data_IF_712173587375
#
_entry.id   IF_712173587375
#
_cell.length_a   1.000
_cell.length_b   1.000
_cell.length_c   1.000
_cell.angle_alpha   90.00
_cell.angle_beta   90.00
_cell.angle_gamma   90.00
#
_symmetry.space_group_name_H-M   'P 1'
#
loop_
_entity.id
_entity.type
_entity.pdbx_description
1 polymer ?
#
# COMPACT_ATOMS: atom_id res chain seq x y z
N UNK A 1 2.41 16.20 -1.98
CA UNK A 1 3.46 15.46 -2.16
C UNK A 1 4.04 15.30 -4.05
N UNK A 2 2.57 14.89 -4.63
CA UNK A 2 2.87 14.95 -6.11
C UNK A 2 2.73 15.68 -6.95
N UNK A 3 2.27 16.91 -6.65
CA UNK A 3 2.28 18.28 -6.90
C UNK A 3 3.38 18.13 -7.31
N UNK A 4 4.79 18.80 -6.21
CA UNK A 4 6.28 18.96 -5.82
C UNK A 4 6.67 18.48 -7.32
N UNK A 5 6.70 16.81 -7.28
CA UNK A 5 7.42 15.80 -7.23
C UNK A 5 6.83 15.23 -9.02
N UNK A 6 5.28 15.76 -9.40
CA UNK A 6 5.14 15.30 -10.80
C UNK A 6 4.10 16.17 -11.68
N UNK A 7 3.31 16.56 -10.93
CA UNK A 7 2.30 17.58 -11.75
C UNK A 7 3.28 18.82 -12.23
N UNK A 8 4.21 19.31 -11.58
CA UNK A 8 4.65 20.90 -11.51
C UNK A 8 6.14 20.63 -13.05
N UNK A 9 6.15 19.42 -13.24
CA UNK A 9 7.37 19.35 -14.43
C UNK A 9 6.43 18.83 -15.94
N UNK A 10 7.36 18.87 -16.71
CA UNK A 10 6.81 19.00 -18.31
C UNK A 10 6.24 17.66 -18.78
N UNK A 11 6.87 16.52 -18.22
CA UNK A 11 6.65 15.00 -18.28
C UNK A 11 6.42 14.37 -17.18
N UNK A 12 4.95 14.00 -16.69
CA UNK A 12 4.30 13.69 -15.44
C UNK A 12 4.62 12.37 -15.87
N UNK A 13 4.40 11.70 -16.79
CA UNK A 13 4.50 10.06 -17.02
C UNK A 13 5.73 9.52 -16.79
N UNK A 14 6.65 10.23 -16.90
CA UNK A 14 7.76 9.77 -16.67
C UNK A 14 8.49 9.29 -15.02
N UNK A 15 7.58 10.15 -14.53
CA UNK A 15 7.78 10.36 -12.87
C UNK A 15 6.49 9.58 -12.17
N UNK A 16 5.65 8.82 -12.70
CA UNK A 16 4.69 7.58 -12.29
C UNK A 16 5.69 7.01 -10.74
N UNK A 17 6.95 6.43 -11.37
CA UNK A 17 7.36 5.30 -10.52
C UNK A 17 8.53 6.13 -9.40
N UNK A 18 8.53 7.45 -9.88
CA UNK A 18 9.09 8.72 -8.45
C UNK A 18 8.55 8.39 -7.33
N UNK A 19 6.25 8.50 -7.82
CA UNK A 19 5.60 8.83 -6.90
C UNK A 19 6.22 7.02 -5.67
N UNK A 20 5.71 5.78 -6.97
CA UNK A 20 5.66 4.96 -5.55
C UNK A 20 6.79 4.58 -5.25
N UNK A 21 8.03 5.07 -5.39
CA UNK A 21 9.07 5.14 -4.85
C UNK A 21 9.49 5.60 -3.92
N UNK A 22 8.61 6.96 -3.66
CA UNK A 22 9.00 7.53 -2.60
C UNK A 22 7.63 7.11 -1.33
N UNK A 23 7.11 7.28 -2.19
CA UNK A 23 5.47 6.87 -1.27
C UNK A 23 5.73 6.09 -0.44
N UNK A 24 5.64 4.71 -0.91
CA UNK A 24 5.95 3.67 -0.73
C UNK A 24 7.13 3.38 0.22
N UNK A 25 8.35 4.10 0.04
CA UNK A 25 9.61 4.16 0.82
C UNK A 25 9.20 4.48 1.97
N UNK A 26 8.49 5.90 2.28
CA UNK A 26 7.89 6.65 3.44
C UNK A 26 6.86 5.84 4.34
N UNK A 27 6.35 4.82 3.71
CA UNK A 27 4.95 4.42 4.44
C UNK A 27 5.83 3.24 4.87
N UNK A 28 6.94 2.52 4.02
CA UNK A 28 7.68 1.58 4.59
C UNK A 28 8.50 2.09 6.41
N UNK A 29 8.83 2.93 5.86
CA UNK A 29 9.77 3.59 6.92
C UNK A 29 8.95 3.86 8.29
N UNK A 30 7.37 4.54 8.08
CA UNK A 30 6.70 4.76 9.00
C UNK A 30 6.50 3.33 9.64
N UNK A 31 6.40 2.38 9.35
CA UNK A 31 5.85 0.95 9.83
C UNK A 31 7.32 0.99 10.35
N UNK A 32 8.54 0.75 10.08
CA UNK A 32 9.80 0.31 10.58
C UNK A 32 10.19 1.35 11.91
N UNK A 33 9.60 2.34 12.03
CA UNK A 33 10.28 3.38 13.26
C UNK A 33 8.91 3.42 14.03
N UNK A 34 8.07 3.96 13.64
CA UNK A 34 6.95 4.36 14.72
C UNK A 34 6.26 3.10 15.84
N UNK A 35 5.86 1.79 14.46
CA UNK A 35 5.17 0.72 14.77
C UNK A 35 5.80 -0.50 15.24
N UNK A 36 6.54 -0.87 14.55
CA UNK A 36 7.65 -1.78 14.95
C UNK A 36 8.28 -2.11 16.24
N UNK A 37 8.48 -0.82 16.77
CA UNK A 37 9.07 -0.75 18.37
C UNK A 37 8.16 -0.85 19.30
N UNK A 38 6.85 -0.71 19.11
CA UNK A 38 5.61 -0.57 19.72
C UNK A 38 5.46 -2.57 20.47
N UNK A 39 5.15 -2.28 21.65
CA UNK A 39 4.64 -3.99 21.89
C UNK A 39 3.69 -4.62 21.94
N UNK A 40 2.42 -3.65 21.04
CA UNK A 40 1.77 -4.25 20.41
C UNK A 40 1.89 -4.89 19.51
N UNK A 41 2.88 -4.59 18.60
CA UNK A 41 3.40 -5.34 17.18
C UNK A 41 4.46 -6.95 17.71
N UNK A 42 3.14 -7.33 17.89
CA UNK A 42 3.80 -8.72 18.55
C UNK A 42 3.44 -10.16 17.62
N UNK A 43 2.36 -10.06 16.96
CA UNK A 43 2.65 -10.85 15.50
C UNK A 43 2.43 -10.53 13.98
N UNK A 44 2.65 -11.39 12.84
CA UNK A 44 2.46 -10.92 11.85
C UNK A 44 1.34 -10.28 11.16
N UNK A 45 0.31 -10.49 11.85
CA UNK A 45 -1.32 -9.58 11.53
C UNK A 45 -0.83 -8.28 11.69
N UNK A 46 -0.52 -8.19 12.97
CA UNK A 46 -0.27 -6.76 12.82
C UNK A 46 0.87 -5.91 11.96
N UNK A 47 1.52 -6.48 11.78
CA UNK A 47 2.36 -5.69 10.76
C UNK A 47 1.23 -5.65 9.00
N UNK A 48 0.16 -6.36 9.08
CA UNK A 48 -0.75 -6.02 7.61
C UNK A 48 -1.72 -5.27 8.65
N UNK A 49 -2.12 -5.05 9.35
CA UNK A 49 -2.79 -4.29 10.23
C UNK A 49 -2.37 -2.75 9.98
N UNK A 50 -1.35 -2.44 10.98
CA UNK A 50 -0.72 -1.46 11.05
C UNK A 50 -0.30 -0.79 9.21
N UNK A 51 0.29 -1.83 8.58
CA UNK A 51 0.67 -1.47 7.34
C UNK A 51 -0.27 -0.93 6.32
N UNK A 52 -1.39 -1.13 6.34
CA UNK A 52 -2.49 -1.26 5.94
C UNK A 52 -3.31 -0.07 5.84
N UNK A 53 -3.29 0.65 7.51
CA UNK A 53 -3.66 1.88 7.99
C UNK A 53 -2.84 3.04 7.43
N UNK A 54 -1.54 2.80 7.73
CA UNK A 54 -0.69 3.50 7.36
C UNK A 54 -0.92 3.80 5.76
N UNK A 55 -0.75 2.75 5.18
CA UNK A 55 -1.38 2.95 3.48
C UNK A 55 -2.13 3.74 3.31
N UNK A 56 -3.51 3.37 3.72
CA UNK A 56 -4.39 4.46 4.11
C UNK A 56 -5.03 5.79 4.36
N UNK A 57 -3.77 5.74 5.23
CA UNK A 57 -3.44 7.40 5.74
C UNK A 57 -3.10 8.56 4.41
N UNK A 58 -2.17 7.49 4.06
CA UNK A 58 -1.36 8.39 2.46
C UNK A 58 -2.67 8.28 1.87
N UNK A 59 -3.23 7.21 0.88
CA UNK A 59 -4.38 7.11 0.71
C UNK A 59 -5.64 8.39 0.45
N UNK A 60 -5.71 8.60 1.67
CA UNK A 60 -6.70 10.04 2.09
C UNK A 60 -6.13 11.12 1.84
N UNK A 61 -4.50 11.30 1.96
CA UNK A 61 -3.84 12.94 1.67
C UNK A 61 -3.56 12.86 0.19
N UNK A 62 -3.36 12.02 -0.82
CA UNK A 62 -3.39 11.81 -1.87
C UNK A 62 -4.73 11.96 -2.76
N UNK A 63 -5.94 11.21 -1.71
CA UNK A 63 -6.97 11.69 -2.61
C UNK A 63 -7.18 13.13 -2.25
N UNK A 64 -7.28 13.65 -0.91
CA UNK A 64 -7.41 15.19 -1.17
C UNK A 64 -7.00 15.91 -2.03
N UNK A 65 -5.53 15.66 -2.42
CA UNK A 65 -4.61 16.59 -3.28
C UNK A 65 -5.41 16.19 -4.57
N UNK A 66 -5.50 15.17 -5.19
CA UNK A 66 -6.34 14.87 -6.65
C UNK A 66 -8.27 15.52 -6.73
N UNK A 67 -8.45 15.65 -5.38
CA UNK A 67 -10.04 15.91 -5.21
C UNK A 67 -9.75 17.50 -5.74
N UNK A 68 -8.89 18.31 -5.30
CA UNK A 68 -9.02 19.86 -5.06
C UNK A 68 -7.99 20.46 -5.07
N UNK A 69 -6.93 19.68 -6.10
CA UNK A 69 -5.54 20.79 -5.99
C UNK A 69 -5.37 20.46 -7.57
N UNK A 70 -5.01 19.05 -8.31
CA UNK A 70 -4.85 18.69 -9.47
C UNK A 70 -5.88 18.82 -11.14
N UNK A 71 -7.64 19.11 -10.41
CA UNK A 71 -8.25 18.83 -11.31
C UNK A 71 -9.42 19.67 -11.30
N UNK A 72 -8.91 21.24 -11.34
CA UNK A 72 -10.08 22.31 -11.54
C UNK A 72 -11.27 21.87 -12.77
N UNK A 73 -10.42 20.78 -13.74
CA UNK A 73 -12.08 21.14 -14.87
C UNK A 73 -12.94 20.12 -14.72
N UNK A 74 -12.97 19.36 -13.62
CA UNK A 74 -13.34 18.01 -13.49
C UNK A 74 -14.04 17.98 -11.92
N UNK A 75 -15.34 17.48 -12.08
CA UNK A 75 -16.32 18.06 -10.45
C UNK A 75 -15.45 16.68 -9.23
N UNK A 76 -15.30 17.81 -8.22
CA UNK A 76 -14.73 16.67 -7.67
C UNK A 76 -15.00 15.58 -6.59
N UNK A 77 -16.66 15.38 -6.66
CA UNK A 77 -16.98 14.23 -6.27
C UNK A 77 -17.20 12.98 -7.40
N UNK A 78 -16.50 13.29 -8.85
CA UNK A 78 -16.24 11.88 -9.75
C UNK A 78 -14.69 12.09 -9.76
N UNK A 79 -14.00 12.30 -9.29
CA UNK A 79 -12.74 12.19 -8.84
C UNK A 79 -12.86 11.51 -7.90
N UNK A 80 -13.50 11.95 -6.55
CA UNK A 80 -13.23 10.79 -5.86
C UNK A 80 -14.16 9.51 -5.25
N UNK A 81 -15.36 9.51 -6.40
CA UNK A 81 -15.30 8.20 -6.39
C UNK A 81 -14.56 7.41 -7.58
N UNK A 82 -14.02 7.82 -8.67
CA UNK A 82 -13.20 7.25 -9.38
C UNK A 82 -11.26 6.93 -8.22
N UNK A 83 -11.25 7.35 -7.84
CA UNK A 83 -9.99 7.27 -6.68
C UNK A 83 -10.52 6.52 -5.50
N UNK A 84 -11.62 6.37 -5.12
CA UNK A 84 -12.34 5.62 -3.43
C UNK A 84 -11.96 3.72 -4.70
N UNK A 85 -12.69 3.97 -5.85
CA UNK A 85 -12.80 2.43 -6.48
C UNK A 85 -11.71 1.84 -6.87
N UNK A 86 -10.55 2.88 -6.58
CA UNK A 86 -9.26 2.53 -7.72
C UNK A 86 -8.22 2.86 -6.80
N UNK A 87 -7.69 3.79 -6.70
CA UNK A 87 -6.42 4.08 -6.19
C UNK A 87 -6.16 3.75 -4.41
N UNK A 88 -7.53 3.85 -3.81
CA UNK A 88 -7.78 3.55 -2.61
C UNK A 88 -7.46 1.91 -2.33
N UNK A 89 -8.36 1.26 -3.12
CA UNK A 89 -7.68 -0.44 -2.76
C UNK A 89 -6.49 -0.24 -3.26
N UNK A 90 -6.26 -0.05 -4.21
CA UNK A 90 -4.43 -0.39 -4.35
C UNK A 90 -3.39 0.00 -3.20
N UNK A 91 -3.82 1.12 -2.71
CA UNK A 91 -2.58 1.70 -1.64
C UNK A 91 -3.45 0.76 -0.43
N UNK A 92 -4.44 0.52 -0.30
CA UNK A 92 -4.74 -0.94 0.65
C UNK A 92 -3.88 -2.38 0.61
N UNK A 93 -4.24 -2.61 -0.91
CA UNK A 93 -3.43 -3.61 -1.39
C UNK A 93 -1.95 -3.56 -1.03
N UNK A 94 -1.15 -2.16 -1.33
CA UNK A 94 0.59 -1.41 -1.18
C UNK A 94 0.79 -2.24 0.08
N UNK A 95 -0.18 -1.69 0.91
CA UNK A 95 0.26 -1.56 2.57
C UNK A 95 -0.20 -2.99 3.20
N UNK A 96 -0.89 -4.02 3.01
CA UNK A 96 -1.06 -5.51 3.03
C UNK A 96 0.06 -5.96 2.98
N UNK A 97 0.56 -6.04 1.31
CA UNK A 97 1.77 -7.16 1.24
C UNK A 97 2.78 -6.56 1.63
N UNK A 98 3.66 -5.21 2.09
CA UNK A 98 4.27 -4.58 2.84
C UNK A 98 4.09 -5.19 4.00
N UNK A 99 3.35 -4.99 4.93
CA UNK A 99 2.72 -5.67 5.66
C UNK A 99 2.86 -7.18 6.16
N UNK A 100 2.15 -8.09 5.32
CA UNK A 100 2.60 -9.50 5.34
C UNK A 100 3.70 -9.81 5.07
N UNK A 101 5.10 -9.12 4.26
CA UNK A 101 6.60 -9.42 3.85
C UNK A 101 7.11 -8.84 5.21
N UNK A 102 6.77 -7.91 6.27
CA UNK A 102 7.71 -7.00 6.74
C UNK A 102 7.04 -8.13 8.14
N UNK A 103 5.81 -8.71 8.42
CA UNK A 103 5.52 -9.53 9.46
C UNK A 103 6.53 -11.27 9.19
N UNK A 104 6.88 -11.14 8.07
CA UNK A 104 7.18 -12.53 7.33
C UNK A 104 9.03 -12.24 7.78
N UNK A 105 9.42 -10.87 8.06
CA UNK A 105 10.71 -10.88 8.29
C UNK A 105 10.56 -10.97 9.40
N UNK A 106 10.07 -9.81 9.99
CA UNK A 106 10.39 -9.74 11.85
C UNK A 106 9.89 -10.81 12.44
N UNK A 107 8.91 -11.97 12.30
CA UNK A 107 8.40 -12.69 12.84
C UNK A 107 8.80 -14.53 12.78
N UNK A 108 9.19 -14.59 11.79
CA UNK A 108 9.45 -15.58 10.92
C UNK A 108 10.86 -15.68 10.34
N UNK A 109 11.71 -14.84 10.56
CA UNK A 109 13.47 -14.93 10.04
C UNK A 109 13.13 -14.94 8.69
N UNK A 110 12.83 -14.56 8.19
CA UNK A 110 12.33 -14.31 6.62
C UNK A 110 13.61 -13.25 6.08
N UNK A 111 14.62 -13.47 5.55
CA UNK A 111 15.96 -12.12 5.15
C UNK A 111 15.31 -11.33 3.65
N UNK A 112 15.03 -12.14 2.96
CA UNK A 112 14.31 -11.97 1.51
C UNK A 112 13.33 -11.16 1.73
N UNK A 113 12.25 -11.00 3.00
CA UNK A 113 11.25 -11.07 2.79
C UNK A 113 11.50 -9.19 2.84
N UNK A 114 12.13 -8.57 3.39
CA UNK A 114 12.45 -7.01 3.81
C UNK A 114 12.49 -6.78 2.48
N UNK A 115 13.53 -6.67 1.38
CA UNK A 115 13.41 -6.50 0.39
C UNK A 115 12.29 -6.05 -0.86
N UNK A 116 11.40 -7.40 -0.46
CA UNK A 116 10.15 -7.88 -1.09
C UNK A 116 8.84 -7.15 -0.22
N UNK A 117 8.99 -6.41 1.16
CA UNK A 117 8.14 -5.67 1.93
C UNK A 117 8.17 -4.63 0.99
N UNK A 118 9.20 -3.79 0.29
CA UNK A 118 9.18 -2.41 -0.43
C UNK A 118 9.19 -2.82 -1.73
N UNK A 119 10.14 -3.54 -2.01
CA UNK A 119 10.36 -3.53 -3.96
C UNK A 119 8.87 -3.97 -4.45
N UNK A 120 7.82 -4.66 -3.78
CA UNK A 120 6.52 -4.99 -4.41
C UNK A 120 5.50 -3.64 -4.55
N UNK A 121 5.26 -3.30 -3.58
CA UNK A 121 4.62 -2.34 -3.19
C UNK A 121 4.93 -1.15 -4.12
N UNK A 122 6.13 -0.68 -4.32
CA UNK A 122 6.48 0.11 -4.80
C UNK A 122 6.42 -0.17 -6.71
N UNK A 123 6.90 -1.10 -7.14
CA UNK A 123 6.19 -1.62 -8.45
C UNK A 123 5.00 -1.76 -9.08
N UNK A 124 4.16 -2.15 -7.50
CA UNK A 124 2.64 -2.31 -7.74
C UNK A 124 1.85 -0.52 -7.68
N UNK A 125 2.09 0.33 -6.87
CA UNK A 125 2.12 1.72 -7.16
C UNK A 125 2.28 2.74 -8.28
N UNK A 126 4.02 2.34 -8.76
CA UNK A 126 4.04 2.83 -10.15
C UNK A 126 3.86 2.38 -10.79
N UNK A 127 3.45 0.92 -11.56
CA UNK A 127 2.91 0.59 -12.27
C UNK A 127 0.87 0.83 -12.55
N UNK A 128 0.19 1.06 -11.19
CA UNK A 128 -1.17 1.46 -11.16
C UNK A 128 -0.53 3.01 -11.37
N UNK A 129 -0.23 3.80 -11.25
CA UNK A 129 0.15 5.19 -11.94
C UNK A 129 0.34 5.27 -13.42
N UNK A 130 1.09 4.64 -13.64
CA UNK A 130 1.81 4.72 -15.11
C UNK A 130 0.62 3.86 -15.82
N UNK A 131 -0.14 3.03 -15.67
CA UNK A 131 -1.22 2.43 -16.37
C UNK A 131 -2.82 3.43 -16.73
N UNK A 132 -2.80 3.91 -15.30
CA UNK A 132 -4.57 5.08 -15.11
C UNK A 132 -4.72 5.96 -16.50
N UNK A 133 -3.36 6.47 -17.14
CA UNK A 133 -3.82 7.15 -17.60
C UNK A 133 -3.34 6.66 -19.63
N UNK A 134 -2.81 5.31 -19.54
CA UNK A 134 -2.27 4.59 -20.89
C UNK A 134 -2.98 3.82 -21.84
N UNK A 135 -3.52 3.06 -20.61
CA UNK A 135 -4.56 1.87 -21.59
C UNK A 135 -5.93 1.33 -20.69
N UNK A 136 -6.72 1.63 -20.73
CA UNK A 136 -8.00 1.08 -19.67
C UNK A 136 -8.21 -0.20 -19.68
N UNK A 137 -7.81 -1.37 -20.50
CA UNK A 137 -7.52 -2.87 -20.59
C UNK A 137 -6.24 -3.36 -19.51
N UNK A 138 -5.51 -3.05 -20.24
CA UNK A 138 -4.15 -2.97 -19.60
C UNK A 138 -3.86 -2.62 -17.95
N UNK A 139 -5.10 -1.65 -17.52
CA UNK A 139 -5.07 -1.07 -16.10
C UNK A 139 -5.76 -1.91 -15.13
N UNK A 140 -7.43 -2.59 -16.08
CA UNK A 140 -8.05 -3.28 -15.28
C UNK A 140 -7.83 -4.75 -14.93
N UNK A 141 -7.00 -5.03 -16.50
CA UNK A 141 -5.89 -5.90 -15.74
C UNK A 141 -5.18 -6.66 -14.63
N UNK A 142 -4.35 -5.41 -14.54
CA UNK A 142 -3.50 -4.99 -13.95
C UNK A 142 -3.97 -4.97 -12.26
N UNK A 143 -4.61 -3.99 -12.03
CA UNK A 143 -5.59 -3.70 -11.38
C UNK A 143 -6.16 -5.18 -10.26
N UNK A 144 -6.94 -6.26 -11.44
CA UNK A 144 -7.88 -7.49 -10.89
C UNK A 144 -6.41 -8.33 -10.28
N UNK A 145 -5.50 -8.28 -11.15
CA UNK A 145 -4.07 -8.79 -10.72
C UNK A 145 -3.53 -8.42 -9.05
N UNK A 146 -3.52 -7.32 -9.09
CA UNK A 146 -3.29 -6.83 -7.53
C UNK A 146 -4.17 -7.25 -6.93
N UNK A 147 -5.48 -7.29 -6.58
CA UNK A 147 -6.56 -6.89 -5.71
C UNK A 147 -6.20 -8.55 -5.57
N UNK A 148 -6.14 -9.52 -6.64
CA UNK A 148 -6.40 -11.19 -6.75
C UNK A 148 -4.65 -11.66 -5.84
N UNK A 149 -3.41 -10.90 -6.32
CA UNK A 149 -2.84 -11.26 -5.58
C UNK A 149 -2.42 -10.66 -4.20
N UNK A 150 -3.02 -10.05 -3.44
CA UNK A 150 -3.37 -9.30 -2.15
C UNK A 150 -3.87 -10.30 -1.66
N UNK A 151 -4.92 -10.74 -2.06
CA UNK A 151 -6.05 -11.85 -1.49
C UNK A 151 -5.41 -12.75 -1.05
N UNK A 152 -4.55 -13.68 -1.62
CA UNK A 152 -3.66 -14.56 -1.62
C UNK A 152 -2.86 -14.51 -0.86
N UNK A 153 -1.78 -13.47 -0.74
CA UNK A 153 -1.03 -13.50 0.23
C UNK A 153 -1.39 -13.40 1.04
N UNK A 154 -2.70 -12.09 1.53
CA UNK A 154 -3.30 -12.14 2.31
C UNK A 154 -3.45 -13.62 3.31
N UNK A 155 -4.56 -14.12 2.58
CA UNK A 155 -4.65 -15.89 3.18
C UNK A 155 -3.67 -16.81 3.66
N UNK A 156 -2.16 -16.47 2.81
CA UNK A 156 -1.69 -17.11 3.54
C UNK A 156 -0.73 -17.05 4.31
N UNK A 157 -0.57 -16.05 4.26
CA UNK A 157 0.23 -15.04 6.27
C UNK A 157 -1.01 -15.54 7.16
N UNK A 158 -2.13 -15.18 6.99
CA UNK A 158 -3.24 -15.75 8.15
C UNK A 158 -3.60 -16.79 8.14
N UNK A 159 -2.89 -17.75 7.04
CA UNK A 159 -2.72 -19.29 7.79
C UNK A 159 -1.36 -19.48 8.66
N UNK A 160 -0.50 -18.91 8.08
CA UNK A 160 0.49 -19.28 9.17
C UNK A 160 0.31 -18.85 10.64
N UNK A 161 -0.64 -17.70 10.65
CA UNK A 161 -1.11 -17.51 12.06
C UNK A 161 -1.98 -18.26 12.83
N UNK A 162 -2.91 -18.90 11.88
CA UNK A 162 -3.82 -19.46 12.73
C UNK A 162 -3.23 -21.03 13.05
N UNK A 163 -2.17 -21.49 12.45
CA UNK A 163 -0.84 -22.56 12.58
C UNK A 163 -0.64 -22.14 14.22
N UNK A 164 -0.42 -21.10 14.55
CA UNK A 164 -0.02 -20.81 16.24
C UNK A 164 -0.70 -21.31 16.95
N UNK A 165 0.28 -22.41 18.11
CA UNK A 165 -0.68 -23.30 18.91
C UNK A 165 -1.27 -22.43 20.57
N UNK A 166 -1.09 -21.21 20.51
CA UNK A 166 -1.62 -20.26 21.63
C UNK A 166 -1.22 -19.09 21.22
N UNK A 167 -2.48 -18.17 21.24
CA UNK A 167 -2.11 -16.50 21.73
C UNK A 167 -1.75 -16.21 23.00
N UNK A 168 -0.64 -15.72 22.92
CA UNK A 168 -0.28 -15.64 24.24
C UNK A 168 -1.06 -14.18 24.73
N UNK A 169 -2.05 -14.08 24.74
CA UNK A 169 -2.51 -12.75 25.61
C UNK A 169 -4.23 -13.54 26.02
N UNK A 170 -3.87 -12.87 27.87
CA UNK A 170 -5.12 -12.67 28.44
C UNK A 170 -6.04 -12.31 27.95
N UNK A 171 -7.11 -13.19 27.32
CA UNK A 171 -9.01 -12.57 26.58
C UNK A 171 -9.13 -11.11 28.04
N UNK A 172 -9.25 -10.06 28.40
CA UNK A 172 -9.81 -9.49 28.96
C UNK A 172 -11.29 -9.74 29.67
N UNK A 173 -11.80 -10.11 30.53
CA UNK A 173 -12.97 -11.07 30.99
C UNK A 173 -13.76 -9.63 31.29
#
# INVERSE_FOLDING_TARGET
MNNLLIWSTDDPHSLSFLAGLTEESLKFLALSIFIRPKSEFNEPMDAVVYGTLISLGFATFENYEYVYVYFDNIPPLQIAIIRALTAIPMHASCGIIMGCFLGMHVFRNSTHAVFKAIIYPILFHGTYNYLVGENLLFFLIFFVFTLTYTVLLYRKVKQLQENKLSEGEPKLN
#
